data_IF_474443351517
#
_entry.id   IF_474443351517
#
_cell.length_a   1.000
_cell.length_b   1.000
_cell.length_c   1.000
_cell.angle_alpha   90.00
_cell.angle_beta   90.00
_cell.angle_gamma   90.00
#
_symmetry.space_group_name_H-M   'P 1'
#
loop_
_entity.id
_entity.type
_entity.pdbx_description
1 polymer ?
#
# COMPACT_ATOMS: atom_id res chain seq x y z
N UNK A 1 3.12 -37.47 -30.29
CA UNK A 1 1.74 -36.86 -29.42
C UNK A 1 0.31 -36.82 -29.92
N UNK A 2 -0.37 -37.96 -30.07
CA UNK A 2 -1.67 -38.00 -30.41
C UNK A 2 -2.76 -38.81 -29.93
N UNK A 3 -2.39 -39.66 -28.87
CA UNK A 3 -3.06 -40.46 -27.77
C UNK A 3 -3.75 -39.94 -27.14
N UNK A 4 -3.25 -38.74 -26.36
CA UNK A 4 -4.01 -37.87 -25.33
C UNK A 4 -5.30 -37.11 -25.25
N UNK A 5 -5.77 -36.54 -26.30
CA UNK A 5 -6.70 -35.81 -26.91
C UNK A 5 -7.83 -36.91 -27.17
N UNK A 6 -8.11 -38.05 -27.44
CA UNK A 6 -9.29 -38.92 -27.60
C UNK A 6 -10.11 -39.17 -26.60
N UNK A 7 -9.24 -39.58 -25.36
CA UNK A 7 -10.59 -40.23 -23.85
C UNK A 7 -10.88 -39.61 -23.05
N UNK A 8 -10.43 -37.64 -23.20
CA UNK A 8 -11.19 -36.69 -22.42
C UNK A 8 -12.39 -36.38 -22.94
N UNK A 9 -12.52 -36.51 -24.42
CA UNK A 9 -13.59 -36.18 -25.39
C UNK A 9 -14.73 -36.99 -25.32
N UNK A 10 -14.20 -38.52 -25.02
CA UNK A 10 -15.57 -39.42 -24.84
C UNK A 10 -16.21 -39.39 -23.76
N UNK A 11 -15.16 -38.97 -22.35
CA UNK A 11 -15.84 -38.82 -21.17
C UNK A 11 -17.15 -37.75 -21.37
N UNK A 12 -16.43 -36.81 -21.98
CA UNK A 12 -17.40 -35.47 -21.86
C UNK A 12 -18.65 -35.97 -22.94
N UNK A 13 -18.67 -36.59 -23.76
CA UNK A 13 -19.54 -36.70 -24.72
C UNK A 13 -21.02 -37.71 -23.77
N UNK A 14 -20.52 -38.59 -23.32
CA UNK A 14 -21.30 -39.26 -22.71
C UNK A 14 -22.02 -39.41 -21.35
N UNK A 15 -21.74 -37.55 -20.50
CA UNK A 15 -22.21 -36.96 -19.72
C UNK A 15 -23.53 -36.19 -19.42
N UNK A 16 -24.44 -36.53 -18.82
CA UNK A 16 -25.54 -35.97 -18.99
C UNK A 16 -26.10 -34.41 -18.75
N UNK A 17 -26.68 -33.28 -18.86
CA UNK A 17 -26.50 -32.23 -18.77
C UNK A 17 -26.13 -31.62 -17.53
N UNK A 18 -26.46 -32.45 -16.52
CA UNK A 18 -26.68 -32.59 -15.33
C UNK A 18 -24.82 -32.41 -14.88
N UNK A 19 -24.45 -33.43 -15.58
CA UNK A 19 -22.96 -33.98 -14.83
C UNK A 19 -21.87 -32.94 -15.70
N UNK A 20 -22.27 -32.71 -16.70
CA UNK A 20 -21.54 -31.64 -17.62
C UNK A 20 -21.59 -30.15 -16.82
N UNK A 21 -22.86 -29.82 -16.39
CA UNK A 21 -22.89 -28.35 -15.31
C UNK A 21 -22.14 -28.91 -13.99
N UNK A 22 -21.96 -29.71 -13.38
CA UNK A 22 -21.26 -29.94 -12.19
C UNK A 22 -19.82 -29.92 -12.38
N UNK A 23 -19.23 -30.70 -14.07
CA UNK A 23 -17.83 -30.78 -14.27
C UNK A 23 -17.64 -29.02 -14.29
N UNK A 24 -18.16 -28.46 -15.12
CA UNK A 24 -17.57 -27.00 -15.18
C UNK A 24 -17.67 -26.37 -14.33
N UNK A 25 -18.46 -26.84 -13.14
CA UNK A 25 -18.76 -25.93 -11.89
C UNK A 25 -17.21 -26.09 -11.08
N UNK A 26 -16.69 -27.17 -10.80
CA UNK A 26 -15.67 -27.95 -9.96
C UNK A 26 -14.44 -27.63 -10.98
N UNK A 27 -14.29 -27.28 -12.51
CA UNK A 27 -13.42 -26.79 -13.52
C UNK A 27 -13.44 -25.56 -13.14
N UNK A 28 -14.40 -24.61 -12.74
CA UNK A 28 -14.25 -22.94 -12.43
C UNK A 28 -13.60 -22.84 -10.93
N UNK A 29 -14.50 -23.65 -9.88
CA UNK A 29 -13.88 -23.64 -8.88
C UNK A 29 -12.27 -23.90 -9.06
N UNK A 30 -12.10 -24.97 -9.22
CA UNK A 30 -10.31 -25.11 -9.07
C UNK A 30 -9.54 -24.58 -9.57
N UNK A 31 -9.84 -23.85 -10.78
CA UNK A 31 -8.98 -22.62 -11.68
C UNK A 31 -9.14 -21.10 -10.73
N UNK A 32 -10.27 -20.96 -10.26
CA UNK A 32 -10.71 -19.98 -8.90
C UNK A 32 -9.48 -20.26 -8.00
N UNK A 33 -9.33 -21.50 -7.16
CA UNK A 33 -8.27 -22.06 -6.23
C UNK A 33 -6.75 -21.87 -7.20
N UNK A 34 -6.48 -22.11 -7.96
CA UNK A 34 -5.54 -21.91 -9.19
C UNK A 34 -4.87 -20.69 -8.68
N UNK A 35 -5.83 -19.62 -9.47
CA UNK A 35 -5.72 -18.65 -9.15
C UNK A 35 -5.69 -17.81 -7.87
N UNK A 36 -5.90 -17.59 -7.02
CA UNK A 36 -5.56 -17.34 -5.75
C UNK A 36 -4.53 -18.34 -5.15
N UNK A 37 -4.18 -19.51 -5.57
CA UNK A 37 -2.61 -19.69 -4.89
C UNK A 37 -1.93 -19.45 -5.69
N UNK A 38 -1.64 -18.84 -7.09
CA UNK A 38 -0.83 -18.53 -7.74
C UNK A 38 -1.07 -16.97 -7.17
N UNK A 39 -1.78 -16.11 -6.88
CA UNK A 39 -1.48 -14.64 -6.30
C UNK A 39 -0.88 -14.64 -5.22
N UNK A 40 -1.34 -15.92 -4.54
CA UNK A 40 -0.82 -16.06 -2.91
C UNK A 40 1.00 -16.21 -3.28
N UNK A 41 1.11 -17.04 -4.10
CA UNK A 41 2.70 -17.59 -4.36
C UNK A 41 3.35 -16.63 -4.80
N UNK A 42 3.09 -15.42 -5.39
CA UNK A 42 3.67 -14.38 -5.69
C UNK A 42 4.39 -13.37 -4.88
N UNK A 43 2.59 -13.51 -3.91
CA UNK A 43 3.44 -12.75 -2.25
C UNK A 43 4.08 -13.53 -1.79
N UNK A 44 4.51 -14.83 -1.38
CA UNK A 44 5.09 -16.00 -0.30
C UNK A 44 6.68 -16.36 -1.18
N UNK A 45 7.41 -15.65 -0.16
CA UNK A 45 8.94 -16.04 -0.27
C UNK A 45 9.94 -15.11 -1.05
N UNK A 46 9.88 -14.12 -1.04
CA UNK A 46 11.46 -13.57 -1.11
C UNK A 46 11.05 -12.14 0.31
N UNK A 47 12.20 -12.78 1.19
CA UNK A 47 12.59 -11.97 2.28
C UNK A 47 12.81 -10.27 1.90
N UNK A 48 11.95 -8.92 2.76
CA UNK A 48 12.68 -8.07 1.88
C UNK A 48 14.15 -7.59 1.95
N UNK A 49 15.09 -7.16 1.63
CA UNK A 49 16.04 -6.91 1.38
C UNK A 49 16.73 -6.51 2.72
N UNK A 50 16.36 -5.45 3.12
CA UNK A 50 16.33 -4.78 4.70
C UNK A 50 15.70 -5.34 5.71
N UNK A 51 15.50 -6.04 6.63
CA UNK A 51 15.27 -6.02 7.69
C UNK A 51 15.22 -5.23 8.69
N UNK A 52 14.40 -4.47 9.06
CA UNK A 52 14.64 -3.81 10.20
C UNK A 52 13.67 -4.25 11.81
N UNK A 53 14.52 -4.12 12.55
CA UNK A 53 14.31 -4.40 13.69
C UNK A 53 13.57 -3.42 14.61
N UNK A 54 12.25 -3.86 14.76
CA UNK A 54 11.35 -3.41 15.15
C UNK A 54 11.77 -3.16 17.26
N UNK A 55 11.56 -1.34 17.65
CA UNK A 55 12.23 -1.32 18.81
C UNK A 55 10.83 -1.48 19.62
N UNK A 56 10.61 -2.00 20.43
CA UNK A 56 9.60 -1.70 21.60
C UNK A 56 9.00 -1.10 22.40
N UNK A 57 8.55 -0.29 22.12
CA UNK A 57 8.46 1.39 23.39
C UNK A 57 8.08 0.57 24.44
N UNK A 58 7.04 -0.37 24.68
CA UNK A 58 6.54 -0.86 25.56
C UNK A 58 5.48 -1.64 25.99
N UNK A 59 5.86 -2.41 26.99
CA UNK A 59 4.98 -4.13 27.08
C UNK A 59 3.61 -4.16 27.45
N UNK A 60 2.60 -4.30 26.72
CA UNK A 60 1.13 -4.58 27.32
C UNK A 60 0.32 -5.25 26.47
N UNK A 61 -0.62 -5.69 26.96
CA UNK A 61 -1.54 -6.52 26.57
C UNK A 61 -2.47 -5.93 24.99
N UNK A 62 -2.16 -4.41 25.00
CA UNK A 62 -2.68 -3.80 23.91
C UNK A 62 -1.89 -2.92 23.69
N UNK A 63 -1.03 -3.77 22.82
CA UNK A 63 -0.11 -3.56 22.40
C UNK A 63 -0.41 -3.63 20.34
N UNK A 64 -0.20 -2.64 19.76
CA UNK A 64 0.18 -2.06 18.39
C UNK A 64 1.46 -1.89 17.99
N UNK A 65 1.30 -2.20 16.57
CA UNK A 65 2.30 -2.31 15.75
C UNK A 65 2.22 -0.45 14.75
N UNK A 66 2.84 0.47 14.91
CA UNK A 66 3.02 1.59 14.53
C UNK A 66 4.42 1.67 13.43
N UNK A 67 4.32 1.55 11.75
CA UNK A 67 5.28 1.86 10.86
C UNK A 67 4.67 3.17 10.32
N UNK A 68 6.23 4.33 10.32
CA UNK A 68 6.61 4.97 9.88
C UNK A 68 7.31 5.24 8.64
N UNK A 69 7.13 5.70 7.36
CA UNK A 69 8.10 5.39 6.27
C UNK A 69 8.36 6.50 5.30
N UNK A 70 8.71 6.92 4.98
CA UNK A 70 9.19 8.43 3.67
C UNK A 70 9.19 6.74 2.52
N UNK A 71 8.34 6.81 1.23
CA UNK A 71 8.66 5.66 0.82
C UNK A 71 8.99 6.65 -0.60
N UNK A 72 9.92 7.70 -0.69
CA UNK A 72 10.33 8.47 -1.56
C UNK A 72 10.02 8.27 -3.31
N UNK A 73 9.16 9.80 -3.23
CA UNK A 73 8.52 10.11 -4.44
C UNK A 73 9.42 9.88 -5.84
N UNK A 74 8.67 9.90 -6.94
CA UNK A 74 9.32 9.45 -8.50
C UNK A 74 9.77 10.97 -8.53
N UNK A 75 8.91 12.05 -8.57
CA UNK A 75 9.31 13.46 -8.52
C UNK A 75 10.72 13.98 -8.43
N UNK A 76 11.50 13.57 -6.87
CA UNK A 76 12.69 14.36 -6.66
C UNK A 76 14.21 12.84 -7.40
N UNK A 77 13.56 11.94 -7.87
CA UNK A 77 14.19 11.07 -8.55
C UNK A 77 14.29 11.46 -10.42
N UNK A 78 13.63 11.99 -10.77
CA UNK A 78 13.59 12.59 -12.41
C UNK A 78 14.15 14.04 -11.52
N UNK A 79 13.93 14.55 -11.26
CA UNK A 79 14.67 15.85 -10.67
C UNK A 79 16.14 15.84 -10.72
N UNK A 80 16.41 14.64 -10.07
CA UNK A 80 17.84 14.85 -10.15
C UNK A 80 17.96 13.22 -10.26
N UNK A 81 18.69 12.49 -11.76
CA UNK A 81 18.52 11.32 -12.20
C UNK A 81 20.07 11.14 -12.14
N UNK A 82 20.68 11.24 -11.50
CA UNK A 82 22.24 11.14 -11.28
C UNK A 82 22.10 10.78 -9.72
N UNK A 83 21.43 11.22 -9.01
CA UNK A 83 20.72 11.17 -6.94
C UNK A 83 20.97 9.42 -7.71
N UNK A 84 21.49 9.03 -6.51
CA UNK A 84 21.18 7.81 -6.04
C UNK A 84 21.84 6.51 -7.06
N UNK A 85 22.85 7.04 -7.50
CA UNK A 85 23.95 5.85 -8.46
C UNK A 85 24.31 5.39 -7.47
N UNK A 86 25.18 3.89 -8.08
CA UNK A 86 24.88 3.20 -9.34
C UNK A 86 23.34 2.64 -9.68
N UNK A 87 22.46 3.04 -9.03
CA UNK A 87 20.96 1.92 -9.45
C UNK A 87 20.67 2.51 -10.68
N UNK A 88 20.11 1.71 -11.44
CA UNK A 88 19.47 2.17 -12.79
C UNK A 88 18.34 2.53 -12.16
N UNK A 89 17.86 3.35 -13.58
CA UNK A 89 16.73 4.44 -13.56
C UNK A 89 15.53 3.22 -13.23
N UNK A 90 15.29 2.40 -13.80
CA UNK A 90 14.08 1.31 -13.45
C UNK A 90 13.75 0.58 -12.32
N UNK A 91 15.09 0.64 -11.39
CA UNK A 91 15.09 0.07 -9.99
C UNK A 91 14.64 1.72 -9.01
N UNK A 92 14.64 2.55 -9.67
CA UNK A 92 14.66 3.71 -8.54
C UNK A 92 12.95 4.45 -8.92
N UNK A 93 12.40 4.13 -10.11
CA UNK A 93 11.15 4.74 -10.63
C UNK A 93 9.74 3.74 -9.70
N UNK A 94 8.83 4.12 -9.60
CA UNK A 94 7.50 3.41 -9.41
C UNK A 94 6.98 3.10 -10.72
N UNK A 95 6.58 4.40 -11.61
CA UNK A 95 6.36 3.96 -13.11
C UNK A 95 7.37 3.63 -14.33
N UNK A 96 6.82 3.14 -15.35
CA UNK A 96 5.39 3.57 -15.21
C UNK A 96 3.93 2.28 -14.63
N UNK A 97 4.62 1.10 -14.19
CA UNK A 97 3.98 0.37 -13.58
C UNK A 97 3.64 0.34 -12.69
N UNK A 98 3.42 0.92 -11.49
CA UNK A 98 4.22 1.05 -9.89
C UNK A 98 3.99 -0.46 -9.59
N UNK A 99 2.96 -1.47 -9.72
CA UNK A 99 2.74 -2.80 -9.24
C UNK A 99 3.95 -3.66 -9.67
N UNK A 100 4.12 -3.80 -11.12
CA UNK A 100 5.99 -4.88 -11.01
C UNK A 100 6.89 -4.05 -11.25
N UNK A 101 6.71 -2.75 -10.55
CA UNK A 101 8.27 -1.91 -10.23
C UNK A 101 8.60 -2.49 -8.92
N UNK A 102 10.06 -2.40 -9.02
CA UNK A 102 10.84 -3.03 -7.81
C UNK A 102 10.88 -2.07 -6.85
N UNK A 103 10.41 -1.32 -6.97
CA UNK A 103 10.45 -0.24 -5.16
C UNK A 103 9.25 -0.91 -4.69
N UNK A 104 8.00 -0.70 -5.57
CA UNK A 104 7.07 -1.28 -4.65
C UNK A 104 6.97 -2.84 -4.50
N UNK A 105 7.91 -3.50 -4.87
CA UNK A 105 7.79 -5.07 -4.49
C UNK A 105 8.30 -5.30 -3.18
N UNK A 106 9.69 -4.27 -3.09
CA UNK A 106 10.32 -4.03 -1.85
C UNK A 106 9.71 -3.62 -0.55
N UNK A 107 9.03 -2.51 -0.70
CA UNK A 107 7.73 -1.77 -0.08
C UNK A 107 6.82 -3.10 0.22
N UNK A 108 5.89 -3.70 -0.03
CA UNK A 108 5.18 -4.78 0.26
C UNK A 108 5.55 -5.88 0.94
N UNK A 109 6.85 -6.51 0.78
CA UNK A 109 7.60 -6.95 1.30
C UNK A 109 8.33 -6.76 2.63
N UNK A 110 8.56 -5.34 2.69
CA UNK A 110 8.85 -4.90 4.13
C UNK A 110 7.56 -5.03 4.59
N UNK A 111 6.41 -4.35 4.38
CA UNK A 111 5.32 -3.92 4.96
C UNK A 111 4.77 -5.07 5.93
N UNK A 112 5.07 -6.37 5.02
CA UNK A 112 4.30 -7.51 5.30
C UNK A 112 5.18 -7.75 6.40
N UNK A 113 6.30 -8.34 6.44
CA UNK A 113 7.71 -8.18 7.19
C UNK A 113 7.05 -7.69 8.70
N UNK A 114 6.70 -6.39 8.92
CA UNK A 114 6.91 -5.68 10.13
C UNK A 114 5.32 -6.10 10.45
N UNK A 115 4.19 -6.40 9.79
CA UNK A 115 2.98 -6.79 10.28
C UNK A 115 2.92 -5.50 10.85
N UNK A 116 2.76 -4.09 10.46
CA UNK A 116 1.77 -2.92 11.22
C UNK A 116 0.56 -3.13 11.54
N UNK A 117 0.12 -2.38 12.52
CA UNK A 117 -1.50 -1.92 12.63
C UNK A 117 -1.64 -0.75 12.36
N UNK A 118 -0.40 0.01 12.09
CA UNK A 118 -0.83 1.43 11.64
C UNK A 118 0.42 1.81 10.65
N UNK A 119 -0.14 2.63 9.24
CA UNK A 119 1.13 2.73 8.27
C UNK A 119 0.86 4.09 8.01
N UNK A 120 2.22 4.78 8.55
CA UNK A 120 2.46 6.60 8.07
C UNK A 120 3.34 7.03 7.31
N UNK A 121 2.90 6.91 6.12
CA UNK A 121 3.53 7.23 4.81
C UNK A 121 3.91 8.39 4.23
N UNK A 122 4.94 8.94 4.44
CA UNK A 122 5.71 9.95 3.51
C UNK A 122 6.18 10.26 2.18
N UNK A 123 5.98 10.99 1.19
CA UNK A 123 6.30 10.96 -0.07
C UNK A 123 5.41 9.91 -1.11
N UNK A 124 4.12 9.93 -0.59
CA UNK A 124 3.36 9.28 -1.33
C UNK A 124 2.88 10.02 -2.73
N UNK A 125 2.94 9.62 -3.92
CA UNK A 125 2.51 10.45 -5.42
C UNK A 125 1.15 10.08 -5.24
N UNK A 126 0.69 11.12 -5.52
CA UNK A 126 -0.97 11.02 -5.50
C UNK A 126 -1.25 10.00 -6.37
N UNK A 127 -1.20 9.63 -7.88
CA UNK A 127 -1.62 8.61 -8.63
C UNK A 127 -0.92 7.06 -7.58
N UNK A 128 -0.19 6.95 -7.29
CA UNK A 128 0.33 5.78 -6.23
C UNK A 128 -0.38 5.67 -5.36
N UNK A 129 -1.17 6.14 -4.75
CA UNK A 129 -2.08 5.83 -3.40
C UNK A 129 -2.66 5.01 -3.65
N UNK A 130 -3.70 4.95 -5.03
CA UNK A 130 -4.67 4.13 -5.70
C UNK A 130 -4.11 2.66 -5.56
N UNK A 131 -2.70 2.73 -5.57
CA UNK A 131 -2.21 1.23 -5.89
C UNK A 131 -2.14 0.97 -4.82
N UNK A 132 -1.32 1.59 -3.44
CA UNK A 132 -1.15 1.30 -1.95
C UNK A 132 -2.94 0.98 -1.40
N UNK A 133 -3.64 1.71 -1.91
CA UNK A 133 -4.93 1.55 -1.31
C UNK A 133 -5.61 0.02 -2.10
N UNK A 134 -5.41 -0.20 -2.97
CA UNK A 134 -6.15 -1.63 -3.65
C UNK A 134 -5.14 -2.81 -3.11
N UNK A 135 -4.06 -2.72 -2.97
CA UNK A 135 -3.38 -3.75 -2.55
C UNK A 135 -3.09 -3.83 -0.61
N UNK A 136 -3.09 -2.81 -0.01
CA UNK A 136 -3.07 -2.92 1.33
C UNK A 136 -4.59 -3.51 1.30
N UNK A 137 -5.66 -3.00 1.11
CA UNK A 137 -6.88 -3.15 1.17
C UNK A 137 -7.54 -4.54 1.04
N UNK A 138 -6.73 -5.37 -0.03
CA UNK A 138 -6.94 -6.84 0.30
C UNK A 138 -6.24 -7.59 1.38
N UNK A 139 -4.99 -6.56 1.75
CA UNK A 139 -4.64 -7.36 3.28
C UNK A 139 -5.31 -6.99 4.37
N UNK A 140 -6.61 -6.14 4.97
CA UNK A 140 -7.63 -5.52 5.48
C UNK A 140 -7.61 -4.55 6.17
N UNK A 141 -6.53 -3.34 5.23
CA UNK A 141 -6.34 -2.13 6.05
C UNK A 141 -7.25 -0.93 4.76
N UNK A 142 -7.85 0.08 5.71
CA UNK A 142 -8.36 1.46 5.07
C UNK A 142 -6.75 1.93 5.25
N UNK A 143 -6.91 3.08 4.09
CA UNK A 143 -6.19 4.40 4.42
C UNK A 143 -7.12 5.63 3.59
N UNK A 144 -5.84 6.78 3.82
CA UNK A 144 -6.53 8.09 3.62
C UNK A 144 -5.34 8.58 3.38
N UNK A 145 -5.08 9.56 2.24
CA UNK A 145 -4.16 10.25 1.41
C UNK A 145 -4.54 11.72 1.80
N UNK A 146 -3.46 12.79 2.08
CA UNK A 146 -3.51 14.10 1.92
C UNK A 146 -2.13 14.77 1.18
N UNK A 147 -2.87 15.46 -0.41
CA UNK A 147 -1.41 15.77 -0.86
C UNK A 147 -1.03 17.07 -0.35
N UNK A 148 0.92 17.22 -0.62
CA UNK A 148 0.96 18.69 -0.06
C UNK A 148 0.12 19.31 -1.31
N UNK A 149 0.20 20.90 -0.39
CA UNK A 149 -0.62 22.22 -1.12
C UNK A 149 -0.25 22.26 -2.49
N UNK A 150 0.76 22.51 -2.88
CA UNK A 150 1.37 22.39 -4.28
C UNK A 150 1.97 21.30 -5.45
N UNK A 151 1.62 20.51 -4.29
CA UNK A 151 2.73 18.56 -4.87
C UNK A 151 1.91 17.71 -5.38
N UNK A 152 2.69 17.04 -6.00
CA UNK A 152 2.34 15.81 -6.54
C UNK A 152 2.85 14.73 -5.12
N UNK A 153 2.82 14.71 -4.24
CA UNK A 153 2.72 13.87 -3.34
C UNK A 153 2.49 14.35 -2.69
N UNK A 154 2.20 13.44 -1.03
CA UNK A 154 1.49 13.78 0.17
C UNK A 154 1.98 13.17 1.36
N UNK A 155 0.92 12.93 2.11
CA UNK A 155 1.07 11.70 2.99
C UNK A 155 -0.17 10.44 3.52
N UNK A 156 0.08 9.40 3.74
CA UNK A 156 -0.82 8.56 3.47
C UNK A 156 -0.78 7.82 4.84
N UNK A 157 -2.11 7.43 5.57
CA UNK A 157 -2.38 6.93 6.88
C UNK A 157 -3.23 5.40 6.19
N UNK A 158 -2.66 4.25 6.42
CA UNK A 158 -3.07 2.90 6.49
C UNK A 158 -3.48 2.40 8.05
N UNK A 159 -4.83 2.32 8.28
CA UNK A 159 -5.09 0.98 9.65
C UNK A 159 -5.77 0.16 8.89
N UNK A 160 -5.15 -0.95 10.08
CA UNK A 160 -5.85 -2.43 10.06
C UNK A 160 -7.16 -2.49 10.27
N UNK A 161 -8.20 -2.53 9.87
CA UNK A 161 -9.81 -2.96 10.33
C UNK A 161 -10.24 -3.54 11.16
N UNK A 162 -9.44 -4.73 11.42
CA UNK A 162 -9.56 -5.59 12.60
C UNK A 162 -9.62 -5.10 13.77
N UNK A 163 -8.53 -3.99 14.05
CA UNK A 163 -8.03 -3.12 15.18
C UNK A 163 -8.19 -1.57 15.34
N UNK A 164 -8.91 -0.87 14.39
CA UNK A 164 -9.11 0.21 14.38
C UNK A 164 -10.02 0.72 13.89
N UNK A 165 -10.80 1.53 13.69
CA UNK A 165 -11.93 2.02 12.73
C UNK A 165 -11.59 3.62 12.91
N UNK A 166 -11.71 4.29 11.68
CA UNK A 166 -11.50 5.91 11.52
C UNK A 166 -12.47 6.74 12.50
N UNK A 167 -12.19 7.79 13.37
CA UNK A 167 -13.54 8.53 13.53
C UNK A 167 -13.32 9.92 12.86
N UNK A 168 -11.91 10.24 12.37
CA UNK A 168 -12.08 11.75 11.60
C UNK A 168 -10.29 11.95 11.30
N UNK A 169 -9.80 12.77 10.43
CA UNK A 169 -8.93 13.11 10.04
C UNK A 169 -9.08 14.63 10.38
N UNK A 170 -7.38 15.45 11.02
CA UNK A 170 -7.40 16.69 11.04
C UNK A 170 -5.99 17.19 10.79
N UNK A 171 -6.22 18.07 9.48
CA UNK A 171 -5.20 18.36 8.46
C UNK A 171 -4.72 19.65 8.94
N UNK A 172 -3.43 19.89 8.89
CA UNK A 172 -2.63 21.23 9.88
C UNK A 172 -2.29 21.30 8.34
N UNK A 173 -2.00 22.95 7.28
CA UNK A 173 -1.43 22.98 6.42
C UNK A 173 -0.73 24.50 7.14
N UNK A 174 0.88 23.85 6.69
CA UNK A 174 1.37 25.06 7.91
C UNK A 174 1.37 26.48 7.12
N UNK A 175 1.40 26.50 5.90
CA UNK A 175 1.26 27.75 5.22
C UNK A 175 -0.47 28.46 5.94
N UNK A 176 -1.23 27.49 5.42
CA UNK A 176 -2.70 28.64 6.26
C UNK A 176 -2.46 28.93 7.65
N UNK A 177 -1.58 27.93 8.39
CA UNK A 177 -1.48 28.34 9.98
C UNK A 177 -0.33 29.71 10.08
N UNK A 178 0.68 29.81 9.02
CA UNK A 178 1.30 31.04 9.00
C UNK A 178 0.68 32.12 8.85
N UNK A 179 -0.14 31.71 7.42
CA UNK A 179 -1.14 33.09 7.00
C UNK A 179 -2.07 33.69 7.76
N UNK A 180 -2.26 33.06 9.39
CA UNK A 180 -2.76 33.81 10.22
C UNK A 180 -1.83 34.71 11.04
N UNK A 181 -0.56 34.67 11.16
CA UNK A 181 0.57 35.36 11.69
C UNK A 181 0.98 36.36 10.77
N UNK A 182 1.29 35.92 9.92
CA UNK A 182 2.03 36.89 8.64
C UNK A 182 1.54 36.77 7.07
N UNK A 183 1.43 37.89 6.24
CA UNK A 183 1.78 38.23 5.02
C UNK A 183 2.22 37.35 3.88
N UNK A 184 1.43 36.27 3.90
CA UNK A 184 2.53 35.44 3.03
C UNK A 184 3.50 35.63 1.79
N UNK A 185 2.19 36.82 1.22
CA UNK A 185 3.03 37.52 0.10
C UNK A 185 4.66 37.93 -0.34
N UNK A 186 5.06 38.34 1.45
CA UNK A 186 6.35 38.83 1.82
C UNK A 186 7.65 37.53 1.52
N UNK A 187 7.04 36.46 1.39
CA UNK A 187 7.41 35.31 1.54
C UNK A 187 7.73 34.16 0.08
N UNK A 188 7.51 34.89 -0.94
CA UNK A 188 6.54 33.81 -2.36
C UNK A 188 7.79 33.44 -2.78
N UNK A 189 9.15 33.77 -2.96
CA UNK A 189 10.05 33.55 -3.71
C UNK A 189 10.91 32.14 -3.00
N UNK A 190 10.81 32.23 -1.54
CA UNK A 190 11.24 31.02 -0.60
C UNK A 190 10.30 30.46 -0.08
N UNK A 191 9.13 30.63 -0.25
CA UNK A 191 8.48 29.07 0.86
C UNK A 191 7.63 28.21 -0.11
N UNK A 192 8.19 28.41 -1.56
CA UNK A 192 7.78 26.97 -2.61
C UNK A 192 8.31 25.80 -1.92
N UNK A 193 9.19 25.54 -1.18
CA UNK A 193 9.69 24.32 -0.61
C UNK A 193 8.96 23.86 1.24
N UNK A 194 8.21 25.00 1.84
CA UNK A 194 7.63 25.26 2.98
C UNK A 194 6.40 24.57 2.56
N UNK A 195 6.08 22.97 2.34
CA UNK A 195 4.36 22.48 1.64
C UNK A 195 4.74 21.61 3.11
N UNK A 196 4.91 22.17 4.14
CA UNK A 196 4.24 20.92 5.52
C UNK A 196 3.13 20.48 5.68
N UNK A 197 2.54 19.42 5.66
CA UNK A 197 1.19 19.41 6.44
C UNK A 197 0.97 18.29 7.33
N UNK A 198 0.44 18.79 8.59
CA UNK A 198 0.64 17.60 9.45
C UNK A 198 -1.02 16.87 9.29
N UNK A 199 -0.60 15.32 9.34
CA UNK A 199 -2.24 14.81 9.76
C UNK A 199 -2.33 14.43 10.88
N UNK A 200 -3.63 14.19 11.51
CA UNK A 200 -3.98 13.43 12.91
C UNK A 200 -4.93 12.60 12.24
N UNK A 201 -5.11 11.36 12.62
CA UNK A 201 -5.66 10.25 12.14
C UNK A 201 -6.06 9.65 13.66
N UNK A 202 -7.55 10.45 14.13
CA UNK A 202 -8.35 10.05 14.92
C UNK A 202 -8.60 8.68 14.83
N UNK A 203 -8.39 7.43 15.32
CA UNK A 203 -8.32 5.91 15.56
C UNK A 203 -9.19 5.50 17.09
N UNK A 204 -10.07 4.70 16.44
CA UNK A 204 -10.89 3.89 17.96
C UNK A 204 -10.27 2.85 17.82
N UNK A 205 -9.65 1.90 18.60
CA UNK A 205 -9.43 0.62 19.23
C UNK A 205 -10.94 0.01 18.96
N UNK A 206 -11.08 -1.14 18.27
CA UNK A 206 -12.26 -1.82 17.93
C UNK A 206 -12.70 -2.83 19.24
N UNK A 207 -11.76 -3.52 20.00
CA UNK A 207 -11.72 -4.01 21.27
C UNK A 207 -11.68 -3.30 22.02
N UNK A 208 -11.73 -2.04 22.36
CA UNK A 208 -11.68 -1.00 23.85
C UNK A 208 -12.33 -0.33 23.35
N UNK A 209 -13.05 0.30 22.43
CA UNK A 209 -13.38 1.58 22.00
C UNK A 209 -12.23 2.85 22.98
N UNK A 210 -10.81 2.89 23.11
CA UNK A 210 -10.14 3.58 23.25
C UNK A 210 -9.80 4.11 22.07
N UNK A 211 -10.03 5.59 21.84
CA UNK A 211 -9.50 6.49 20.88
C UNK A 211 -7.49 6.62 21.27
N UNK A 212 -7.46 6.83 19.99
CA UNK A 212 -6.07 6.80 20.02
C UNK A 212 -5.69 7.69 18.66
N UNK A 213 -4.37 8.80 18.77
CA UNK A 213 -4.42 10.00 17.64
C UNK A 213 -2.74 9.63 17.29
N UNK A 214 -2.65 9.59 15.56
CA UNK A 214 -1.52 9.20 15.09
C UNK A 214 -0.97 9.83 14.11
#
# INVERSE_FOLDING_TARGET
MAAAKSKLFVIFSNINNKGRLVLLLVFVFVLLLLLHKVRHSDMVKSEPVFRRTLKRVRSSEDEFCLVSYNILADMPVRANPNGYLPLPMVEKLKEPDPKTSPRHRQLMKEITWLKPDIINMQEVDTPYFSVLEEELGQSGFEGSHEPHFKGKNGLATFYNTKKFRLEKIVTYNFNELLSRLFDLSQFDKNNKFNQRVVIFSHLIEVKTGKSLVV
#
